data_IF_452998979914
#
_entry.id   IF_452998979914
#
_cell.length_a   1.000
_cell.length_b   1.000
_cell.length_c   1.000
_cell.angle_alpha   90.00
_cell.angle_beta   90.00
_cell.angle_gamma   90.00
#
_symmetry.space_group_name_H-M   'P 1'
#
loop_
_entity.id
_entity.type
_entity.pdbx_description
1 polymer ?
#
# COMPACT_ATOMS: atom_id res chain seq x y z
N UNK A 1 -2.13 18.79 8.09
CA UNK A 1 -2.37 17.18 8.29
C UNK A 1 -3.08 17.20 6.96
N UNK A 2 -4.11 17.70 6.26
CA UNK A 2 -4.72 17.02 4.88
C UNK A 2 -3.33 16.32 3.74
N UNK A 3 -2.45 17.78 3.07
CA UNK A 3 -1.80 17.85 2.69
C UNK A 3 -0.77 16.22 2.67
N UNK A 4 0.06 16.58 3.75
CA UNK A 4 0.79 15.20 4.36
C UNK A 4 -0.07 13.90 4.46
N UNK A 5 -1.56 13.74 4.51
CA UNK A 5 -2.43 12.30 4.31
C UNK A 5 -2.67 12.02 3.04
N UNK A 6 -2.94 13.14 2.04
CA UNK A 6 -2.77 13.46 0.63
C UNK A 6 -1.34 12.60 -0.02
N UNK A 7 -0.29 12.95 0.32
CA UNK A 7 1.37 12.71 0.12
C UNK A 7 1.41 11.51 0.42
N UNK A 8 1.01 10.43 1.75
CA UNK A 8 1.12 9.75 1.44
C UNK A 8 0.18 8.61 1.02
N UNK A 9 -1.17 8.81 0.63
CA UNK A 9 -1.47 7.96 -0.14
C UNK A 9 -1.43 8.21 -1.48
N UNK A 10 -1.33 8.95 -2.13
CA UNK A 10 -0.03 9.30 -3.52
C UNK A 10 0.77 8.39 -3.49
N UNK A 11 1.68 8.11 -2.49
CA UNK A 11 3.11 7.64 -2.37
C UNK A 11 2.64 5.83 -2.22
N UNK A 12 1.58 5.73 -1.80
CA UNK A 12 1.18 4.13 -1.23
C UNK A 12 0.71 3.67 -2.87
N UNK A 13 -0.19 4.35 -3.90
CA UNK A 13 -0.68 4.15 -5.04
C UNK A 13 0.53 4.01 -6.18
N UNK A 14 1.82 4.56 -5.69
CA UNK A 14 2.65 4.87 -6.66
C UNK A 14 3.61 3.32 -6.43
N UNK A 15 3.83 2.80 -5.17
CA UNK A 15 4.22 1.56 -4.59
C UNK A 15 3.39 0.33 -4.86
N UNK A 16 2.19 0.02 -4.54
CA UNK A 16 1.74 -0.80 -5.32
C UNK A 16 1.81 -0.80 -7.08
N UNK A 17 1.94 0.30 -7.89
CA UNK A 17 2.15 -0.12 -8.96
C UNK A 17 3.69 -0.56 -9.77
N UNK A 18 4.36 -0.32 -8.36
CA UNK A 18 5.57 -0.58 -9.03
C UNK A 18 5.36 -2.31 -8.32
N UNK A 19 4.99 -2.48 -7.44
CA UNK A 19 5.33 -3.84 -6.36
C UNK A 19 4.24 -5.41 -7.78
N UNK A 20 3.31 -4.48 -8.74
CA UNK A 20 2.59 -5.62 -9.79
C UNK A 20 3.55 -5.40 -11.03
N UNK A 21 4.29 -4.49 -10.95
CA UNK A 21 4.99 -4.43 -12.16
C UNK A 21 6.33 -5.57 -12.53
N UNK A 22 7.05 -5.53 -10.72
CA UNK A 22 7.63 -6.31 -10.45
C UNK A 22 7.39 -8.27 -10.69
N UNK A 23 6.08 -7.92 -9.58
CA UNK A 23 5.71 -9.25 -10.11
C UNK A 23 5.34 -9.55 -11.55
N UNK A 24 5.12 -9.32 -12.60
CA UNK A 24 4.70 -9.57 -13.95
C UNK A 24 5.98 -9.73 -14.33
N UNK A 25 7.05 -8.83 -13.93
CA UNK A 25 8.13 -9.22 -14.82
C UNK A 25 9.31 -10.19 -14.45
N UNK A 26 8.95 -10.70 -13.24
CA UNK A 26 9.22 -11.67 -12.95
C UNK A 26 8.66 -13.04 -13.28
N UNK A 27 7.09 -13.15 -13.24
CA UNK A 27 6.51 -13.95 -14.14
C UNK A 27 7.00 -14.47 -15.60
N UNK A 28 6.83 -13.28 -16.45
CA UNK A 28 8.02 -13.26 -17.86
C UNK A 28 9.27 -13.87 -17.19
N UNK A 29 10.03 -13.47 -16.51
CA UNK A 29 11.51 -14.30 -16.35
C UNK A 29 10.93 -15.75 -16.51
N UNK A 30 10.36 -16.32 -15.67
CA UNK A 30 10.11 -17.54 -15.51
C UNK A 30 8.99 -18.15 -16.66
N UNK A 31 8.41 -17.20 -17.26
CA UNK A 31 7.72 -18.08 -18.72
C UNK A 31 8.86 -18.31 -19.81
N UNK A 32 10.28 -17.51 -19.57
CA UNK A 32 10.93 -17.21 -20.68
C UNK A 32 11.95 -18.14 -20.57
N UNK A 33 11.85 -19.40 -19.80
CA UNK A 33 13.01 -20.14 -19.65
C UNK A 33 13.91 -19.77 -18.31
N UNK A 34 14.01 -19.04 -17.58
CA UNK A 34 15.14 -18.98 -16.24
C UNK A 34 15.17 -20.28 -15.90
N UNK A 35 14.08 -21.24 -15.91
CA UNK A 35 13.83 -22.44 -14.96
C UNK A 35 14.92 -23.31 -15.70
N UNK A 36 16.14 -23.38 -15.00
CA UNK A 36 16.71 -24.15 -14.84
C UNK A 36 16.61 -25.03 -13.71
N UNK A 37 16.33 -26.33 -13.74
CA UNK A 37 15.56 -27.02 -13.16
C UNK A 37 16.27 -27.35 -11.25
N UNK A 38 17.33 -26.74 -10.74
CA UNK A 38 17.90 -26.61 -9.89
C UNK A 38 17.47 -25.09 -9.14
N UNK A 39 17.89 -23.83 -9.75
CA UNK A 39 17.59 -22.62 -9.63
C UNK A 39 16.02 -22.59 -9.56
N UNK A 40 15.06 -22.85 -10.14
CA UNK A 40 13.64 -22.63 -10.13
C UNK A 40 13.07 -22.35 -8.83
N UNK A 41 13.53 -23.55 -8.10
CA UNK A 41 12.87 -23.49 -6.59
C UNK A 41 12.48 -22.34 -5.44
N UNK A 42 14.00 -22.76 -4.69
CA UNK A 42 14.58 -21.24 -4.22
C UNK A 42 13.90 -20.32 -4.78
N UNK A 43 14.13 -19.77 -6.31
CA UNK A 43 13.79 -18.35 -6.79
C UNK A 43 11.94 -18.16 -7.05
N UNK A 44 11.23 -19.38 -7.26
CA UNK A 44 9.89 -19.43 -7.05
C UNK A 44 9.49 -19.34 -5.50
N UNK A 45 9.68 -20.09 -4.38
CA UNK A 45 9.61 -19.64 -2.91
C UNK A 45 10.32 -18.00 -2.80
N UNK A 46 11.32 -17.51 -3.57
CA UNK A 46 11.61 -16.20 -3.11
C UNK A 46 10.31 -14.95 -3.64
N UNK A 47 10.22 -15.40 -4.87
CA UNK A 47 9.07 -14.33 -5.26
C UNK A 47 7.75 -14.51 -4.56
N UNK A 48 7.27 -16.23 -3.91
CA UNK A 48 6.02 -16.65 -3.70
C UNK A 48 5.82 -15.52 -2.44
N UNK A 49 7.37 -15.11 -1.33
CA UNK A 49 7.45 -14.57 -0.24
C UNK A 49 7.48 -13.20 -0.66
N UNK A 50 8.00 -12.80 -1.64
CA UNK A 50 8.07 -11.21 -2.26
C UNK A 50 6.59 -10.72 -2.18
N UNK A 51 6.20 -11.57 -3.32
CA UNK A 51 4.43 -11.58 -3.54
C UNK A 51 3.59 -11.48 -2.28
N UNK A 52 3.85 -12.35 -1.53
CA UNK A 52 2.92 -12.09 0.12
C UNK A 52 3.61 -10.76 1.06
N UNK A 53 5.04 -10.48 1.15
CA UNK A 53 4.98 -9.29 1.60
C UNK A 53 4.44 -7.82 0.96
N UNK A 54 4.58 -7.85 -0.12
CA UNK A 54 4.46 -6.58 -1.26
C UNK A 54 2.78 -7.11 -0.79
N UNK A 55 1.77 -7.65 -1.17
CA UNK A 55 0.36 -8.18 -0.11
C UNK A 55 0.05 -7.29 0.89
N UNK A 56 0.87 -7.61 1.89
CA UNK A 56 0.79 -6.99 3.37
C UNK A 56 1.17 -5.96 3.08
N UNK A 57 1.90 -5.60 3.05
CA UNK A 57 2.66 -3.82 2.77
C UNK A 57 1.52 -2.97 1.96
N UNK A 58 0.76 -3.29 1.08
CA UNK A 58 0.00 -2.68 0.51
C UNK A 58 -1.83 -2.71 1.24
N UNK A 59 -1.89 -3.81 2.06
CA UNK A 59 -2.87 -3.89 3.24
C UNK A 59 -2.76 -3.22 4.48
N UNK A 60 -1.61 -3.10 4.60
CA UNK A 60 -1.01 -2.09 5.68
C UNK A 60 -0.96 -0.48 5.36
N UNK A 61 -0.98 -0.17 3.99
CA UNK A 61 -1.42 0.96 3.37
C UNK A 61 -2.39 1.50 3.54
N UNK A 62 -3.28 0.99 3.04
CA UNK A 62 -4.62 0.58 2.86
C UNK A 62 -5.22 1.02 4.39
N UNK A 63 -4.62 0.53 5.65
CA UNK A 63 -5.09 0.28 7.02
C UNK A 63 -4.78 1.86 7.46
N UNK A 64 -3.16 2.52 7.24
CA UNK A 64 -2.97 4.06 7.63
C UNK A 64 -3.71 4.95 6.80
N UNK A 65 -3.95 5.02 5.50
CA UNK A 65 -4.97 5.70 4.89
C UNK A 65 -6.09 6.05 5.19
N UNK A 66 -6.84 4.45 5.92
CA UNK A 66 -8.11 4.72 6.16
C UNK A 66 -8.35 5.50 7.59
N UNK A 67 -6.88 4.63 8.45
CA UNK A 67 -6.99 5.20 9.59
C UNK A 67 -6.71 7.31 9.49
N UNK A 68 -6.33 8.04 8.79
CA UNK A 68 -6.05 9.02 8.61
C UNK A 68 -7.16 9.57 8.16
N UNK A 69 -7.78 8.97 7.46
CA UNK A 69 -9.18 9.58 6.57
C UNK A 69 -10.23 10.02 8.02
N UNK A 70 -10.06 8.86 8.87
CA UNK A 70 -11.08 8.80 9.94
C UNK A 70 -10.83 10.11 11.06
N UNK A 71 -9.34 10.19 11.16
CA UNK A 71 -8.65 10.92 12.33
C UNK A 71 -9.31 12.11 11.51
N UNK A 72 -8.80 12.60 10.66
CA UNK A 72 -9.40 14.11 9.77
C UNK A 72 -11.00 13.72 10.05
N UNK A 73 -11.67 13.12 9.89
CA UNK A 73 -13.17 13.53 9.82
C UNK A 73 -13.53 13.95 11.08
N UNK A 74 -13.00 13.06 12.48
CA UNK A 74 -13.09 13.05 13.35
C UNK A 74 -12.95 14.80 14.79
N UNK A 75 -11.57 15.14 14.01
CA UNK A 75 -11.12 16.65 14.33
C UNK A 75 -12.04 17.12 13.21
N UNK A 76 -12.74 17.59 12.36
CA UNK A 76 -13.76 18.39 11.87
C UNK A 76 -14.61 18.83 12.07
N UNK A 77 -15.15 17.47 12.68
CA UNK A 77 -16.18 16.92 13.45
C UNK A 77 -16.37 17.62 14.60
N UNK A 78 -15.08 17.63 15.27
CA UNK A 78 -15.01 18.20 16.87
C UNK A 78 -14.97 19.85 16.66
N UNK A 79 -14.25 20.13 15.72
CA UNK A 79 -14.15 21.86 14.88
C UNK A 79 -15.47 22.34 14.77
N UNK A 80 -16.23 21.70 14.09
CA UNK A 80 -17.49 21.87 13.90
C UNK A 80 -18.79 21.82 15.33
N UNK A 81 -18.73 21.20 16.23
CA UNK A 81 -19.38 21.25 17.20
C UNK A 81 -18.77 21.86 18.29
N UNK A 82 -17.49 22.91 18.45
CA UNK A 82 -16.75 23.40 19.19
C UNK A 82 -17.28 24.87 18.90
N UNK A 83 -17.31 25.43 17.64
CA UNK A 83 -17.98 26.29 16.58
C UNK A 83 -19.30 26.91 17.10
N UNK A 84 -19.72 25.35 16.31
CA UNK A 84 -21.27 26.17 17.17
C UNK A 84 -21.57 26.24 18.87
N UNK A 85 -20.85 25.65 19.67
CA UNK A 85 -20.93 26.09 20.90
C UNK A 85 -20.74 27.24 21.85
N UNK A 86 -19.08 27.48 20.42
CA UNK A 86 -18.52 29.06 21.38
C UNK A 86 -19.10 30.08 19.89
N UNK A 87 -20.07 29.71 19.79
CA UNK A 87 -21.26 31.06 18.61
C UNK A 87 -22.56 31.45 19.86
N UNK A 88 -22.68 30.62 20.50
CA UNK A 88 -24.17 30.17 21.61
C UNK A 88 -23.88 30.80 22.75
#
# INVERSE_FOLDING_TARGET
MEKKAGDLIKAMHDMEGQLKGIERGVEELVQNGFTTQKASGAYEDSIKDFTKGAAKTIQGLHGLSKFLTNAKKAYEDLDDQLAKGAKG
#
